data_IF_004973980116
#
_entry.id   IF_004973980116
#
_cell.length_a   1.000
_cell.length_b   1.000
_cell.length_c   1.000
_cell.angle_alpha   90.00
_cell.angle_beta   90.00
_cell.angle_gamma   90.00
#
_symmetry.space_group_name_H-M   'P 1'
#
loop_
_entity.id
_entity.type
_entity.pdbx_description
1 polymer ?
#
# COMPACT_ATOMS: atom_id res chain seq x y z
N UNK A 1 48.61 29.89 -15.12
CA UNK A 1 47.23 29.50 -16.01
C UNK A 1 46.93 27.93 -15.59
N UNK A 2 46.45 28.22 -14.70
CA UNK A 2 45.57 26.81 -14.72
C UNK A 2 44.45 26.81 -15.15
N UNK A 3 43.77 26.22 -15.95
CA UNK A 3 42.76 25.92 -16.40
C UNK A 3 41.81 25.28 -15.45
N UNK A 4 40.67 26.10 -14.59
CA UNK A 4 39.82 25.37 -13.91
C UNK A 4 38.54 25.22 -14.65
N UNK A 5 38.63 23.93 -14.82
CA UNK A 5 37.39 23.18 -15.78
C UNK A 5 36.65 23.23 -15.07
N UNK A 6 35.46 24.53 -15.04
CA UNK A 6 33.82 24.39 -14.27
C UNK A 6 33.29 23.85 -14.76
N UNK A 7 33.27 22.59 -14.01
CA UNK A 7 32.05 21.41 -14.66
C UNK A 7 30.99 22.20 -14.59
N UNK A 8 29.73 22.45 -15.75
CA UNK A 8 28.74 22.78 -15.31
C UNK A 8 27.87 22.97 -14.61
N UNK A 9 26.66 23.70 -13.75
CA UNK A 9 25.77 22.85 -12.71
C UNK A 9 25.07 22.08 -13.04
N UNK A 10 25.44 20.99 -11.94
CA UNK A 10 24.38 19.74 -12.24
C UNK A 10 22.81 20.21 -12.41
N UNK A 11 22.23 19.80 -13.47
CA UNK A 11 20.84 19.70 -13.72
C UNK A 11 20.17 18.50 -13.68
N UNK A 12 19.54 18.11 -12.63
CA UNK A 12 18.88 17.10 -13.17
C UNK A 12 17.87 17.15 -14.01
N UNK A 13 17.34 17.99 -14.45
CA UNK A 13 16.01 17.59 -15.56
C UNK A 13 16.49 18.25 -17.02
N UNK A 14 17.55 18.66 -17.06
CA UNK A 14 18.22 18.51 -18.08
C UNK A 14 19.08 17.10 -18.34
N UNK A 15 19.14 16.56 -17.25
CA UNK A 15 20.08 15.13 -17.85
C UNK A 15 18.52 14.08 -17.53
N UNK A 16 18.03 14.15 -17.03
CA UNK A 16 16.61 13.18 -17.61
C UNK A 16 16.10 13.60 -19.24
N UNK A 17 16.21 14.89 -19.47
CA UNK A 17 15.53 15.05 -20.96
C UNK A 17 17.19 14.30 -21.83
N UNK A 18 17.82 14.39 -21.57
CA UNK A 18 18.41 13.94 -22.51
C UNK A 18 18.72 12.43 -22.69
N UNK A 19 18.40 11.98 -21.17
CA UNK A 19 18.30 10.80 -21.19
C UNK A 19 17.07 10.20 -22.52
N UNK A 20 16.07 10.76 -22.04
CA UNK A 20 14.71 10.54 -22.46
C UNK A 20 15.00 10.62 -24.40
N UNK A 21 15.49 12.15 -24.45
CA UNK A 21 16.05 12.17 -26.13
C UNK A 21 16.96 10.70 -26.67
N UNK A 22 18.18 10.57 -25.77
CA UNK A 22 18.97 9.55 -26.08
C UNK A 22 18.14 8.04 -26.37
N UNK A 23 17.28 7.67 -25.65
CA UNK A 23 16.36 6.81 -25.56
C UNK A 23 15.71 6.59 -26.80
N UNK A 24 14.95 7.72 -27.43
CA UNK A 24 13.99 8.02 -28.52
C UNK A 24 14.89 7.79 -29.66
N UNK A 25 15.85 8.56 -29.76
CA UNK A 25 16.92 8.37 -30.91
C UNK A 25 17.34 7.12 -31.36
N UNK A 26 17.78 5.85 -30.35
CA UNK A 26 18.17 4.81 -30.21
C UNK A 26 17.36 3.67 -31.29
N UNK A 27 15.74 4.46 -30.88
CA UNK A 27 15.08 3.58 -31.36
C UNK A 27 14.39 3.62 -32.98
N UNK A 28 13.94 3.02 -33.87
CA UNK A 28 13.53 3.63 -34.95
C UNK A 28 12.11 3.63 -34.95
N UNK A 29 11.63 4.82 -36.00
CA UNK A 29 10.30 5.48 -35.91
C UNK A 29 9.27 4.60 -35.79
N UNK A 30 9.20 3.50 -36.49
CA UNK A 30 7.83 2.90 -36.21
C UNK A 30 8.24 1.86 -35.24
N UNK A 31 8.67 2.05 -34.30
CA UNK A 31 8.64 1.14 -32.78
C UNK A 31 9.12 2.14 -31.45
N UNK A 32 8.87 3.60 -31.85
CA UNK A 32 8.44 4.58 -30.58
C UNK A 32 8.01 4.54 -30.03
N UNK A 33 7.95 4.52 -28.53
CA UNK A 33 6.68 4.29 -27.52
C UNK A 33 6.04 5.36 -27.14
N UNK A 34 4.64 5.41 -26.99
CA UNK A 34 4.09 7.12 -26.45
C UNK A 34 4.31 7.74 -25.45
N UNK A 35 5.12 6.79 -24.79
CA UNK A 35 5.49 7.16 -23.21
C UNK A 35 7.23 6.92 -22.83
N UNK A 36 8.30 7.10 -22.36
CA UNK A 36 9.22 7.18 -21.89
C UNK A 36 9.10 7.24 -20.30
N UNK A 37 8.90 6.45 -19.30
CA UNK A 37 9.28 6.67 -18.20
C UNK A 37 11.09 5.94 -17.49
N UNK A 38 11.22 7.10 -17.12
CA UNK A 38 12.32 7.18 -16.15
C UNK A 38 12.23 6.58 -14.80
N UNK A 39 12.66 5.70 -14.21
CA UNK A 39 12.31 4.58 -12.99
C UNK A 39 13.59 4.73 -12.13
N UNK A 40 13.69 4.15 -10.95
CA UNK A 40 14.62 3.13 -10.63
C UNK A 40 14.33 2.34 -9.06
N UNK A 41 14.52 1.10 -9.38
CA UNK A 41 14.45 -0.03 -8.64
C UNK A 41 15.10 0.45 -6.86
N UNK A 42 15.91 1.53 -7.04
CA UNK A 42 16.12 1.49 -5.83
C UNK A 42 14.60 2.28 -4.45
N UNK A 43 14.72 1.35 -3.35
CA UNK A 43 13.91 1.61 -2.62
C UNK A 43 13.42 3.21 -2.11
N UNK A 44 14.55 4.08 -2.12
CA UNK A 44 14.92 5.73 -2.31
C UNK A 44 14.18 6.13 -3.33
N UNK A 45 14.09 5.72 -4.12
CA UNK A 45 13.89 6.72 -5.62
C UNK A 45 12.48 6.09 -5.87
N UNK A 46 11.56 5.46 -5.33
CA UNK A 46 10.57 5.11 -6.13
C UNK A 46 9.38 6.23 -5.94
N UNK A 47 9.68 7.30 -5.40
CA UNK A 47 8.64 8.42 -5.88
C UNK A 47 9.38 9.48 -6.81
N UNK A 48 10.40 9.21 -7.03
CA UNK A 48 11.59 10.08 -7.93
C UNK A 48 10.60 9.89 -9.43
N UNK A 49 11.38 10.94 -10.35
CA UNK A 49 10.80 11.24 -11.38
C UNK A 49 9.51 10.19 -11.70
N UNK A 50 9.45 9.55 -12.91
CA UNK A 50 8.27 8.81 -13.69
C UNK A 50 7.75 7.68 -12.92
N UNK A 51 8.12 7.26 -12.20
CA UNK A 51 7.50 5.53 -11.26
C UNK A 51 6.13 5.71 -10.85
N UNK A 52 5.45 6.68 -10.56
CA UNK A 52 3.95 6.73 -10.23
C UNK A 52 3.25 6.81 -11.92
N UNK A 53 3.51 7.36 -12.27
CA UNK A 53 2.82 7.55 -13.73
C UNK A 53 3.26 6.51 -14.12
N UNK A 54 4.68 5.45 -14.43
CA UNK A 54 4.53 4.15 -14.66
C UNK A 54 4.02 3.31 -14.61
N UNK A 55 3.65 3.43 -12.70
CA UNK A 55 2.59 2.53 -12.07
C UNK A 55 1.46 2.30 -12.14
N UNK A 56 0.88 3.54 -12.31
CA UNK A 56 -0.45 3.62 -13.28
C UNK A 56 -0.75 3.15 -14.22
N UNK A 57 0.14 4.02 -15.64
CA UNK A 57 -0.31 3.46 -16.78
C UNK A 57 -0.28 2.08 -17.32
N UNK A 58 1.14 1.26 -16.21
CA UNK A 58 1.53 0.09 -16.44
C UNK A 58 0.03 -0.98 -15.85
N UNK A 59 -0.55 -0.26 -14.62
CA UNK A 59 -2.11 -1.01 -14.44
C UNK A 59 -3.03 -0.91 -14.81
N UNK A 60 -2.94 0.55 -15.78
CA UNK A 60 -4.47 0.82 -16.98
C UNK A 60 -3.86 -0.21 -18.06
N UNK A 61 -2.61 -0.44 -18.57
CA UNK A 61 -2.31 -1.33 -19.68
C UNK A 61 -2.62 -2.97 -19.39
N UNK A 62 -2.52 -3.43 -18.35
CA UNK A 62 -3.07 -4.79 -18.23
C UNK A 62 -4.37 -5.25 -18.31
N UNK A 63 -4.67 -5.94 -18.65
CA UNK A 63 -6.28 -6.76 -19.05
C UNK A 63 -6.66 -7.02 -17.43
N UNK A 64 -7.93 -6.90 -17.30
CA UNK A 64 -8.36 -6.80 -15.85
C UNK A 64 -8.24 -7.87 -15.13
N UNK A 65 -7.94 -8.87 -15.86
CA UNK A 65 -7.40 -10.32 -14.93
C UNK A 65 -6.09 -10.74 -14.54
N UNK A 66 -5.27 -10.01 -15.44
CA UNK A 66 -3.77 -9.67 -15.01
C UNK A 66 -3.96 -8.28 -14.34
N UNK A 67 -4.27 -7.52 -14.27
CA UNK A 67 -4.09 -6.60 -13.19
C UNK A 67 -3.81 -6.58 -11.55
N UNK A 68 -4.98 -7.67 -11.97
CA UNK A 68 -5.29 -7.66 -10.00
C UNK A 68 -3.94 -8.84 -9.09
N UNK A 69 -3.48 -9.72 -10.62
CA UNK A 69 -2.96 -10.49 -10.27
C UNK A 69 -1.11 -9.38 -10.03
N UNK A 70 -0.91 -9.15 -10.78
CA UNK A 70 0.44 -8.18 -11.08
C UNK A 70 0.03 -6.81 -9.71
N UNK A 71 -1.06 -6.72 -9.33
CA UNK A 71 -0.96 -5.31 -8.43
C UNK A 71 -0.56 -5.79 -7.22
N UNK A 72 -1.33 -7.36 -6.93
CA UNK A 72 -0.72 -7.88 -5.97
C UNK A 72 0.99 -8.77 -5.47
N UNK A 73 1.51 -8.80 -6.63
CA UNK A 73 2.91 -8.90 -6.67
C UNK A 73 3.67 -7.61 -6.82
N UNK A 74 3.46 -6.57 -6.78
CA UNK A 74 4.14 -5.02 -6.46
C UNK A 74 4.06 -4.85 -4.75
N UNK A 75 5.09 -3.91 -4.58
CA UNK A 75 4.99 -3.46 -3.19
C UNK A 75 4.13 -2.41 -2.69
N UNK A 76 3.82 -2.09 -1.70
CA UNK A 76 3.06 -1.25 -1.51
C UNK A 76 3.89 0.05 -1.24
N UNK A 77 5.29 0.12 -1.65
CA UNK A 77 5.96 1.52 -1.58
C UNK A 77 5.63 2.47 -2.44
N UNK A 78 5.48 2.48 -3.45
CA UNK A 78 4.76 3.58 -4.00
C UNK A 78 3.39 3.77 -3.49
N UNK A 79 3.06 5.41 -3.86
CA UNK A 79 1.55 6.00 -3.19
C UNK A 79 0.87 5.20 -4.32
N UNK A 80 0.96 5.00 -5.60
CA UNK A 80 0.27 5.01 -6.30
C UNK A 80 -0.39 3.69 -6.57
N UNK A 81 0.84 2.80 -6.26
CA UNK A 81 0.77 1.22 -6.23
C UNK A 81 -0.18 1.09 -4.32
N UNK A 82 -0.07 1.45 -3.40
CA UNK A 82 -0.82 1.63 -2.51
C UNK A 82 -2.27 1.61 -3.07
N UNK A 83 -2.95 2.91 -3.67
CA UNK A 83 -3.50 3.70 -3.89
C UNK A 83 -4.94 2.38 -4.66
N UNK A 84 -3.38 1.92 -5.31
CA UNK A 84 -4.61 0.99 -6.27
C UNK A 84 -4.75 -0.60 -5.44
N UNK A 85 -3.76 -0.76 -5.04
CA UNK A 85 -3.95 -1.71 -3.56
C UNK A 85 -5.27 -1.91 -2.78
N UNK A 86 -5.53 -0.62 -1.88
CA UNK A 86 -6.27 -0.55 -1.20
C UNK A 86 -7.96 -0.28 -2.09
N UNK A 87 -7.88 -0.12 -3.16
CA UNK A 87 -9.23 0.35 -4.42
C UNK A 87 -9.69 -1.29 -4.11
N UNK A 88 -8.36 -2.25 -4.83
CA UNK A 88 -8.94 -3.54 -4.99
C UNK A 88 -9.20 -4.48 -4.14
N UNK A 89 -8.82 -4.20 -2.75
CA UNK A 89 -8.75 -4.90 -1.39
C UNK A 89 -10.12 -4.44 -0.65
N UNK A 90 -10.52 -3.26 -1.27
CA UNK A 90 -12.28 -3.12 -0.75
C UNK A 90 -13.31 -3.34 -1.71
N UNK A 91 -12.94 -3.46 -3.16
CA UNK A 91 -14.06 -4.00 -3.78
C UNK A 91 -13.64 -5.75 -3.69
N UNK A 92 -12.57 -6.28 -3.23
CA UNK A 92 -12.43 -7.67 -2.01
C UNK A 92 -13.79 -8.06 -1.62
N UNK A 93 -14.03 -6.97 -0.68
CA UNK A 93 -14.57 -7.45 0.59
C UNK A 93 -16.38 -7.96 0.12
N UNK A 94 -16.63 -7.97 -0.92
CA UNK A 94 -18.00 -8.48 -1.28
C UNK A 94 -18.16 -9.99 -1.03
N UNK A 95 -16.72 -10.83 -1.47
CA UNK A 95 -17.18 -11.97 -0.86
C UNK A 95 -17.24 -12.63 0.68
N UNK A 96 -16.40 -11.44 2.13
CA UNK A 96 -16.88 -11.54 3.11
C UNK A 96 -18.30 -11.40 3.26
N UNK A 97 -18.79 -10.47 2.83
CA UNK A 97 -19.78 -9.90 2.83
C UNK A 97 -20.90 -10.94 2.67
N UNK A 98 -20.60 -11.88 1.15
CA UNK A 98 -21.37 -12.74 1.03
C UNK A 98 -21.54 -14.20 1.95
N UNK A 99 -20.49 -14.45 2.51
CA UNK A 99 -20.31 -15.35 3.50
C UNK A 99 -20.75 -15.17 4.67
N UNK A 100 -21.16 -13.76 5.15
CA UNK A 100 -21.53 -13.21 6.27
C UNK A 100 -23.28 -13.16 6.15
N UNK A 101 -23.95 -12.94 4.83
CA UNK A 101 -24.91 -12.96 4.55
C UNK A 101 -25.68 -14.59 4.85
N UNK A 102 -24.89 -15.46 3.81
CA UNK A 102 -24.72 -16.90 4.53
C UNK A 102 -25.07 -17.39 5.52
N UNK A 103 -23.93 -16.92 6.43
CA UNK A 103 -23.58 -17.65 7.89
C UNK A 103 -25.04 -16.70 8.69
N UNK A 104 -25.75 -15.43 8.39
CA UNK A 104 -26.32 -15.06 8.97
C UNK A 104 -28.01 -15.81 9.17
N UNK A 105 -28.22 -16.56 7.97
CA UNK A 105 -29.62 -17.27 7.72
C UNK A 105 -29.18 -18.90 8.73
N UNK A 106 -28.32 -19.19 8.60
CA UNK A 106 -28.26 -20.56 10.08
C UNK A 106 -28.63 -20.64 11.16
N UNK A 107 -29.47 -21.11 11.83
CA UNK A 107 -29.99 -21.40 13.08
C UNK A 107 -29.20 -21.96 14.32
N UNK A 108 -28.24 -21.45 13.68
CA UNK A 108 -27.10 -22.46 15.06
C UNK A 108 -26.60 -21.24 15.67
N UNK A 109 -26.81 -21.04 17.09
CA UNK A 109 -26.42 -19.84 17.92
C UNK A 109 -24.99 -20.12 18.38
N UNK A 110 -24.07 -18.90 17.94
CA UNK A 110 -22.62 -18.68 17.95
C UNK A 110 -22.19 -19.12 16.75
N UNK A 111 -22.23 -19.86 15.77
CA UNK A 111 -21.88 -20.29 14.59
C UNK A 111 -21.32 -19.51 13.65
N UNK A 112 -22.82 -18.18 13.14
CA UNK A 112 -22.11 -17.11 12.23
C UNK A 112 -21.61 -16.19 12.93
N UNK A 113 -21.39 -15.81 13.84
CA UNK A 113 -20.51 -14.86 14.38
C UNK A 113 -18.87 -15.63 14.00
N UNK A 114 -18.64 -16.72 14.60
CA UNK A 114 -17.42 -17.85 14.47
C UNK A 114 -17.35 -17.71 12.93
N UNK A 115 -17.47 -17.64 12.16
CA UNK A 115 -17.39 -17.97 10.80
C UNK A 115 -17.68 -16.33 10.33
N UNK A 116 -18.28 -15.47 10.59
CA UNK A 116 -18.16 -13.78 10.35
C UNK A 116 -16.35 -13.27 10.92
N UNK A 117 -16.08 -13.79 12.19
CA UNK A 117 -14.85 -13.63 12.42
C UNK A 117 -13.35 -14.33 11.64
N UNK A 118 -13.68 -15.59 11.40
CA UNK A 118 -12.83 -16.12 10.94
C UNK A 118 -12.83 -15.89 9.26
N UNK A 119 -13.95 -15.22 8.75
CA UNK A 119 -13.90 -14.73 7.29
C UNK A 119 -12.78 -13.32 7.41
N UNK A 120 -13.59 -12.35 8.28
CA UNK A 120 -13.14 -11.06 8.59
C UNK A 120 -11.72 -11.23 8.85
N UNK A 121 -10.98 -11.63 9.69
CA UNK A 121 -9.68 -11.88 10.58
C UNK A 121 -8.46 -12.36 9.19
N UNK A 122 -9.32 -13.32 7.89
CA UNK A 122 -8.65 -13.59 7.01
C UNK A 122 -8.23 -12.98 6.32
N UNK A 123 -9.28 -11.90 5.98
CA UNK A 123 -9.16 -11.22 5.07
C UNK A 123 -8.51 -10.06 5.42
N UNK A 124 -8.49 -9.40 6.72
CA UNK A 124 -7.93 -8.13 7.42
C UNK A 124 -6.42 -8.63 7.49
N UNK A 125 -5.86 -9.66 7.37
CA UNK A 125 -4.42 -10.40 7.41
C UNK A 125 -4.16 -10.18 6.07
N UNK A 126 -5.21 -10.54 5.36
CA UNK A 126 -4.50 -10.23 3.71
C UNK A 126 -4.02 -8.69 3.46
N UNK A 127 -4.65 -8.08 4.22
CA UNK A 127 -4.35 -6.12 4.05
C UNK A 127 -3.46 -6.18 4.73
N UNK A 128 -3.51 -6.70 6.03
CA UNK A 128 -1.48 -6.27 6.36
C UNK A 128 -0.95 -6.62 5.65
N UNK A 129 -0.81 -8.30 5.01
CA UNK A 129 0.40 -8.74 3.63
C UNK A 129 0.47 -7.88 2.77
N UNK A 130 -1.08 -7.31 2.04
CA UNK A 130 -0.46 -7.10 0.72
C UNK A 130 -0.21 -5.51 1.15
N UNK A 131 -0.53 -4.70 1.99
CA UNK A 131 0.19 -3.31 1.81
C UNK A 131 1.51 -3.23 2.78
N UNK A 132 2.31 -4.42 2.94
CA UNK A 132 3.59 -4.14 3.27
C UNK A 132 4.05 -4.50 4.67
N UNK A 133 2.89 -4.42 5.14
CA UNK A 133 2.88 -4.37 7.07
C UNK A 133 3.45 -5.39 7.78
N UNK A 134 4.36 -5.90 7.34
CA UNK A 134 4.85 -6.86 8.46
C UNK A 134 5.96 -6.35 9.84
N UNK A 135 6.11 -7.59 10.37
CA UNK A 135 6.90 -7.31 11.64
C UNK A 135 7.84 -6.08 11.64
N UNK A 136 9.12 -6.14 10.52
CA UNK A 136 9.41 -5.04 10.06
C UNK A 136 9.32 -3.82 9.91
N UNK A 137 7.79 -3.38 9.34
CA UNK A 137 7.12 -2.04 9.16
C UNK A 137 6.46 -1.79 10.67
N UNK A 138 6.02 -3.05 11.81
CA UNK A 138 5.94 -2.65 13.10
C UNK A 138 7.10 -1.71 13.96
N UNK A 139 8.46 -2.90 13.52
CA UNK A 139 9.76 -2.04 14.26
C UNK A 139 10.25 -0.39 13.69
N UNK A 140 9.85 -0.89 12.20
CA UNK A 140 9.77 1.02 12.32
C UNK A 140 8.61 1.73 12.29
N UNK A 141 7.28 1.29 13.02
CA UNK A 141 6.61 2.15 13.09
C UNK A 141 6.64 2.42 15.02
N UNK A 142 7.29 1.23 15.63
CA UNK A 142 7.93 1.90 17.29
C UNK A 142 8.65 3.19 17.06
N UNK A 143 9.95 3.02 16.35
CA UNK A 143 10.88 4.46 16.09
C UNK A 143 10.60 5.24 15.37
N UNK A 144 9.20 5.49 14.76
CA UNK A 144 8.01 6.57 14.49
C UNK A 144 7.20 6.71 15.76
N UNK A 145 6.71 6.04 16.39
CA UNK A 145 6.65 6.05 17.66
C UNK A 145 7.37 7.15 19.08
N UNK A 146 8.20 6.78 18.36
CA UNK A 146 9.22 7.80 19.67
C UNK A 146 10.12 8.91 19.38
N UNK A 147 10.32 8.89 17.85
CA UNK A 147 10.27 10.12 17.64
C UNK A 147 9.14 11.51 16.94
N UNK A 148 8.21 10.59 16.78
CA UNK A 148 6.69 11.57 16.41
C UNK A 148 6.10 12.10 17.26
N UNK A 149 5.44 13.55 16.34
CA UNK A 149 4.69 14.56 16.97
C UNK A 149 3.50 13.82 17.72
N UNK A 150 2.60 13.98 18.87
CA UNK A 150 1.36 13.39 19.54
C UNK A 150 0.31 12.86 18.20
N UNK A 151 0.32 13.71 17.19
CA UNK A 151 -0.77 13.29 16.34
C UNK A 151 -0.41 11.92 15.51
N UNK A 152 1.10 11.97 15.30
CA UNK A 152 1.64 10.89 14.66
C UNK A 152 1.80 9.28 15.92
N UNK A 153 1.82 9.53 16.94
CA UNK A 153 1.42 8.52 17.73
C UNK A 153 0.45 8.32 18.60
N UNK A 154 -0.49 9.10 18.41
CA UNK A 154 -1.80 8.33 18.41
C UNK A 154 -2.43 7.53 17.69
N UNK A 155 -2.01 8.38 16.12
CA UNK A 155 -2.54 6.96 15.21
C UNK A 155 -1.76 5.98 15.22
N UNK A 156 0.02 5.68 15.08
CA UNK A 156 0.55 4.63 15.96
C UNK A 156 -0.04 3.70 16.80
N UNK A 157 -0.02 4.31 18.42
CA UNK A 157 -0.90 3.99 18.98
C UNK A 157 -2.39 3.14 19.10
N UNK A 158 -3.22 3.88 18.05
CA UNK A 158 -4.14 2.83 17.50
C UNK A 158 -3.73 1.74 16.97
N UNK A 159 -2.51 1.80 16.25
CA UNK A 159 -2.87 0.50 14.79
C UNK A 159 -1.80 -0.58 15.61
N UNK A 160 -0.84 -0.13 16.23
CA UNK A 160 0.27 -1.08 16.46
C UNK A 160 -0.58 -2.46 17.12
N UNK A 161 -1.82 -2.15 17.96
CA UNK A 161 -2.39 -3.49 18.52
C UNK A 161 -2.73 -4.24 17.39
N UNK A 162 -3.29 -3.55 15.77
CA UNK A 162 -3.89 -3.91 14.89
C UNK A 162 -2.87 -4.79 13.76
N UNK A 163 -1.55 -4.48 14.71
CA UNK A 163 -0.23 -4.98 13.42
C UNK A 163 0.14 -6.19 14.06
N UNK A 164 0.12 -6.57 15.44
CA UNK A 164 0.31 -7.50 16.00
C UNK A 164 -0.25 -8.52 15.51
N UNK A 165 -0.06 -9.71 15.00
CA UNK A 165 -0.83 -10.93 14.99
C UNK A 165 -1.79 -11.36 16.00
N UNK A 166 -0.76 -11.31 17.66
CA UNK A 166 -1.66 -11.99 18.64
C UNK A 166 -2.61 -10.82 19.18
N UNK A 167 -2.55 -9.50 19.33
CA UNK A 167 -3.06 -8.57 19.64
C UNK A 167 -4.26 -8.33 19.08
N UNK A 168 -4.12 -8.48 17.31
CA UNK A 168 -4.98 -8.26 16.16
C UNK A 168 -6.37 -9.15 16.35
N UNK A 169 -6.42 -10.36 16.73
CA UNK A 169 -7.04 -11.39 16.81
C UNK A 169 -7.97 -10.59 18.15
N UNK A 170 -7.50 -10.68 18.90
CA UNK A 170 -8.49 -9.84 20.67
C UNK A 170 -8.92 -8.70 19.92
N UNK A 171 -8.36 -7.43 19.62
CA UNK A 171 -9.06 -6.16 19.08
C UNK A 171 -9.80 -6.28 18.07
N UNK A 172 -9.40 -7.51 16.83
CA UNK A 172 -10.36 -7.82 15.86
C UNK A 172 -12.13 -8.56 16.40
N UNK A 173 -11.23 -9.29 17.39
CA UNK A 173 -12.46 -10.46 18.27
C UNK A 173 -13.48 -9.36 18.77
N UNK A 174 -12.81 -8.15 19.72
CA UNK A 174 -13.71 -7.43 20.61
C UNK A 174 -14.38 -6.58 19.86
N UNK A 175 -13.72 -5.77 19.11
CA UNK A 175 -14.84 -4.97 17.77
C UNK A 175 -15.64 -5.39 16.92
N UNK A 176 -15.75 -6.73 16.75
CA UNK A 176 -16.97 -7.46 15.84
C UNK A 176 -17.89 -8.04 16.84
N UNK A 177 -17.34 -8.43 18.28
CA UNK A 177 -18.40 -8.79 18.97
C UNK A 177 -19.09 -7.87 19.45
N UNK A 178 -18.73 -6.30 19.84
CA UNK A 178 -19.49 -4.96 20.31
C UNK A 178 -20.56 -4.52 19.09
N UNK A 179 -20.15 -4.79 17.88
CA UNK A 179 -20.92 -4.74 17.00
C UNK A 179 -22.28 -5.69 16.80
N UNK A 180 -21.94 -7.27 17.12
CA UNK A 180 -23.14 -7.78 17.01
C UNK A 180 -23.58 -7.99 18.03
N UNK A 181 -23.72 -7.19 19.21
CA UNK A 181 -25.08 -7.51 20.15
C UNK A 181 -26.40 -7.34 20.02
N UNK A 182 -26.50 -6.59 19.23
CA UNK A 182 -27.89 -6.36 18.15
C UNK A 182 -28.54 -7.51 17.43
N UNK A 183 -27.35 -8.41 16.91
CA UNK A 183 -28.09 -9.14 15.53
C UNK A 183 -28.56 -10.01 16.24
N UNK A 184 -28.72 -10.85 17.68
CA UNK A 184 -29.07 -11.85 17.68
C UNK A 184 -30.46 -12.28 17.81
N UNK A 185 -31.16 -11.26 18.20
CA UNK A 185 -33.08 -11.30 18.02
C UNK A 185 -33.45 -11.03 17.05
N UNK A 186 -32.48 -10.74 15.48
CA UNK A 186 -33.18 -10.44 14.09
C UNK A 186 -33.84 -11.56 13.46
N UNK A 187 -35.06 -11.05 12.71
CA UNK A 187 -35.55 -12.24 11.91
C UNK A 187 -34.58 -12.88 10.32
N UNK A 188 -34.40 -13.67 10.06
CA UNK A 188 -33.15 -14.20 8.93
C UNK A 188 -32.86 -13.13 8.01
N UNK A 189 -33.76 -12.45 7.40
CA UNK A 189 -34.15 -11.32 6.52
C UNK A 189 -33.14 -10.07 6.85
N UNK A 190 -33.27 -9.95 8.20
CA UNK A 190 -33.17 -8.49 8.76
C UNK A 190 -31.86 -8.32 9.34
N UNK A 191 -31.43 -9.86 9.75
CA UNK A 191 -29.78 -10.34 11.00
C UNK A 191 -29.07 -10.44 9.36
N UNK A 192 -29.28 -10.87 8.12
CA UNK A 192 -28.31 -11.20 7.03
C UNK A 192 -27.72 -9.78 6.74
N UNK A 193 -28.72 -8.64 6.41
CA UNK A 193 -28.30 -7.25 6.01
C UNK A 193 -27.71 -6.34 7.34
N UNK A 194 -27.77 -6.51 8.25
CA UNK A 194 -27.02 -6.15 9.25
C UNK A 194 -25.73 -6.69 9.86
N UNK A 195 -25.56 -8.27 9.76
CA UNK A 195 -24.32 -8.78 9.20
C UNK A 195 -23.64 -8.16 8.18
N UNK A 196 -23.88 -8.38 7.20
CA UNK A 196 -23.57 -7.75 5.72
C UNK A 196 -22.63 -5.98 6.04
N UNK A 197 -23.54 -4.95 6.80
CA UNK A 197 -23.42 -4.06 7.13
C UNK A 197 -22.14 -3.90 8.07
N UNK A 198 -22.22 -4.78 9.76
CA UNK A 198 -21.24 -5.16 10.22
C UNK A 198 -19.71 -5.23 9.64
N UNK A 199 -19.61 -6.06 8.73
CA UNK A 199 -18.88 -6.70 7.67
C UNK A 199 -18.14 -5.73 7.06
N UNK A 200 -19.07 -4.95 6.23
CA UNK A 200 -18.29 -4.06 5.69
C UNK A 200 -18.01 -2.76 6.20
N UNK A 201 -18.39 -2.58 7.39
CA UNK A 201 -17.85 -1.37 7.89
C UNK A 201 -16.63 -1.65 8.63
N UNK A 202 -16.73 -2.65 9.56
CA UNK A 202 -15.44 -3.46 10.06
C UNK A 202 -14.24 -3.34 9.15
N UNK A 203 -14.50 -4.09 8.26
CA UNK A 203 -13.67 -4.18 6.98
C UNK A 203 -12.98 -3.05 5.97
N UNK A 204 -13.54 -2.31 6.20
CA UNK A 204 -13.49 -0.58 5.79
C UNK A 204 -12.71 -0.07 6.76
N UNK A 205 -12.96 0.22 8.10
CA UNK A 205 -12.29 0.45 9.21
C UNK A 205 -11.04 0.59 9.43
N UNK A 206 -10.68 -1.29 9.36
CA UNK A 206 -9.49 -2.04 9.31
C UNK A 206 -8.84 -1.77 7.91
N UNK A 207 -9.05 -1.66 6.94
CA UNK A 207 -8.38 -1.10 5.65
C UNK A 207 -7.85 0.48 5.05
N UNK A 208 -8.92 1.05 6.20
CA UNK A 208 -8.53 2.71 6.30
C UNK A 208 -7.19 2.80 7.11
N UNK A 209 -7.61 2.01 8.40
CA UNK A 209 -6.39 2.24 9.42
C UNK A 209 -5.10 1.74 8.91
N UNK A 210 -5.17 0.61 7.77
CA UNK A 210 -3.62 -0.13 7.13
C UNK A 210 -3.19 0.77 6.51
N UNK A 211 -4.36 1.58 5.43
CA UNK A 211 -3.95 2.44 4.16
C UNK A 211 -2.89 3.73 5.14
N UNK A 212 -3.56 4.31 5.86
CA UNK A 212 -2.85 5.40 6.97
C UNK A 212 -1.57 5.23 7.21
N UNK A 213 -1.54 4.14 7.96
CA UNK A 213 0.20 3.80 8.24
C UNK A 213 1.08 3.11 7.41
N UNK A 214 0.79 2.91 5.74
CA UNK A 214 0.95 2.60 5.08
C UNK A 214 1.62 3.49 4.62
N UNK A 215 0.92 4.78 4.30
CA UNK A 215 0.92 6.39 3.43
C UNK A 215 2.64 6.99 4.30
N UNK A 216 1.97 7.25 5.92
CA UNK A 216 2.95 7.21 7.27
C UNK A 216 4.39 7.08 6.75
N UNK A 217 4.29 5.27 6.27
CA UNK A 217 5.35 4.63 6.04
C UNK A 217 6.70 5.40 4.72
N UNK A 218 5.33 5.64 4.13
CA UNK A 218 6.06 5.89 2.84
C UNK A 218 6.24 7.31 3.38
N UNK A 219 5.57 8.48 3.99
CA UNK A 219 5.96 9.67 3.88
C UNK A 219 7.25 10.06 4.60
N UNK A 220 7.25 9.36 5.82
CA UNK A 220 8.67 8.73 6.70
C UNK A 220 9.83 8.68 5.58
N UNK A 221 10.22 7.51 5.44
CA UNK A 221 11.09 7.28 3.58
C UNK A 221 11.32 8.29 3.21
N UNK A 222 10.94 9.26 2.34
CA UNK A 222 10.52 10.36 1.79
C UNK A 222 11.20 11.73 2.68
N UNK A 223 10.42 11.80 3.66
CA UNK A 223 11.70 12.42 4.70
C UNK A 223 12.75 12.26 4.99
N UNK A 224 13.38 11.62 5.75
CA UNK A 224 14.65 10.80 5.95
C UNK A 224 16.12 10.79 4.30
N UNK A 225 14.85 11.01 3.26
CA UNK A 225 15.72 11.10 2.00
C UNK A 225 16.10 12.80 1.58
N UNK A 226 15.30 13.35 2.06
CA UNK A 226 15.22 14.84 2.01
C UNK A 226 16.08 15.40 3.11
N UNK A 227 16.62 15.03 4.06
CA UNK A 227 17.18 15.08 5.39
C UNK A 227 18.97 14.87 5.35
N UNK A 228 19.30 13.84 4.13
CA UNK A 228 20.12 13.08 4.42
C UNK A 228 21.01 14.38 3.17
N UNK A 229 22.10 15.05 3.56
CA UNK A 229 22.63 16.10 2.80
C UNK A 229 23.84 15.56 2.11
N UNK A 230 23.65 13.84 1.49
CA UNK A 230 24.64 13.28 1.01
C UNK A 230 24.19 13.07 -0.69
N UNK A 231 24.20 13.41 -1.20
CA UNK A 231 24.39 13.67 -2.64
C UNK A 231 24.97 14.85 -3.36
N UNK A 232 25.92 15.24 -3.11
CA UNK A 232 26.80 16.05 -4.07
C UNK A 232 28.26 14.92 -4.20
N UNK A 233 28.44 14.52 -5.62
CA UNK A 233 29.84 13.71 -6.10
C UNK A 233 29.41 12.08 -5.54
N UNK A 234 29.04 11.21 -6.34
CA UNK A 234 29.75 9.77 -6.65
C UNK A 234 29.17 9.15 -8.10
N UNK A 235 29.18 10.27 -9.21
CA UNK A 235 29.73 9.54 -10.69
C UNK A 235 31.10 9.11 -10.47
N UNK A 236 31.95 8.45 -10.06
CA UNK A 236 33.04 7.56 -11.07
C UNK A 236 33.01 6.32 -11.00
N UNK A 237 33.01 5.76 -12.01
CA UNK A 237 32.86 4.73 -12.93
C UNK A 237 31.26 3.81 -13.05
N UNK A 238 30.58 4.97 -14.23
CA UNK A 238 30.22 3.88 -15.32
C UNK A 238 31.22 3.48 -16.29
N UNK A 239 32.33 2.70 -16.34
CA UNK A 239 32.78 2.06 -17.57
C UNK A 239 32.02 1.44 -18.79
N UNK A 240 31.30 2.51 -19.72
CA UNK A 240 30.37 1.84 -20.79
C UNK A 240 31.22 0.97 -21.76
N UNK A 241 30.83 -0.68 -21.47
CA UNK A 241 31.52 -1.69 -21.73
C UNK A 241 31.06 -1.37 -23.43
N UNK A 242 31.80 -0.94 -24.47
CA UNK A 242 31.97 -1.01 -25.83
C UNK A 242 31.38 -2.53 -26.26
#
# INVERSE_FOLDING_TARGET
>A
NAKQDSHPPFDEQAILEKVRADCLAQLPQQSRPQNVYLCSSRLKCLHRWDMDDFMHDLCKACPQLKRESFLFSINAHCREALRLKVEYLRKRQWFVCSAAAAAAILPVPGLSQNINLIACLNEAKAYRQQLGLCNEAIERLKILQATSPEYIRQTIDSTLPVLNDKTFEEVFRNFLFNCHAAIAHCVPVVGSVLAVQTVSETLDYFLNLMEKVALMLIDMHLTDMTASPTYTTQYSDIEVIS
#
